data_IF_806234133446
#
_entry.id   IF_806234133446
#
_cell.length_a   1.000
_cell.length_b   1.000
_cell.length_c   1.000
_cell.angle_alpha   90.00
_cell.angle_beta   90.00
_cell.angle_gamma   90.00
#
_symmetry.space_group_name_H-M   'P 1'
#
loop_
_entity.id
_entity.type
_entity.pdbx_description
1 polymer ?
#
# COMPACT_ATOMS: atom_id res chain seq x y z
N UNK A 1 -46.05 -18.55 -23.21
CA UNK A 1 -45.25 -18.03 -24.33
C UNK A 1 -43.86 -18.51 -23.97
N UNK A 2 -43.18 -18.17 -22.71
CA UNK A 2 -41.41 -18.79 -22.02
C UNK A 2 -41.24 -20.39 -22.82
N UNK A 3 -41.95 -21.35 -22.85
CA UNK A 3 -41.67 -22.76 -23.37
C UNK A 3 -41.73 -23.02 -24.81
N UNK A 4 -42.34 -21.78 -25.32
CA UNK A 4 -42.43 -21.77 -27.18
C UNK A 4 -40.93 -21.19 -27.27
N UNK A 5 -40.54 -20.22 -26.60
CA UNK A 5 -39.06 -19.75 -26.85
C UNK A 5 -37.72 -20.56 -26.24
N UNK A 6 -37.98 -20.95 -25.71
CA UNK A 6 -36.82 -22.35 -25.44
C UNK A 6 -36.78 -23.49 -26.34
N UNK A 7 -37.52 -23.69 -26.38
CA UNK A 7 -37.88 -24.97 -27.43
C UNK A 7 -37.33 -24.28 -29.47
N UNK A 8 -37.63 -23.39 -29.36
CA UNK A 8 -36.83 -22.61 -30.41
C UNK A 8 -35.43 -21.63 -31.04
N UNK A 9 -34.69 -22.24 -29.35
CA UNK A 9 -33.13 -21.87 -29.19
C UNK A 9 -33.37 -20.09 -29.28
N UNK A 10 -34.20 -19.24 -28.76
CA UNK A 10 -34.45 -18.20 -28.55
C UNK A 10 -34.01 -17.63 -27.21
N UNK A 11 -33.85 -18.43 -26.49
CA UNK A 11 -33.15 -18.67 -24.78
C UNK A 11 -32.47 -19.25 -24.92
N UNK A 12 -31.20 -18.53 -24.52
CA UNK A 12 -29.87 -18.49 -24.21
C UNK A 12 -29.11 -20.26 -24.98
N UNK A 13 -28.17 -19.67 -26.12
CA UNK A 13 -27.84 -21.03 -26.30
C UNK A 13 -26.32 -21.93 -25.15
N UNK A 14 -26.12 -22.70 -25.31
CA UNK A 14 -24.88 -23.39 -24.37
C UNK A 14 -24.14 -22.37 -23.86
N UNK A 15 -23.27 -21.77 -25.20
CA UNK A 15 -22.41 -21.27 -24.70
C UNK A 15 -22.43 -19.73 -24.26
N UNK A 16 -23.64 -19.19 -24.22
CA UNK A 16 -23.88 -18.20 -23.07
C UNK A 16 -24.79 -18.81 -21.98
N UNK A 17 -24.30 -19.92 -21.66
CA UNK A 17 -24.67 -20.38 -20.10
C UNK A 17 -23.28 -20.07 -19.67
N UNK A 18 -21.98 -20.22 -20.17
CA UNK A 18 -21.00 -19.69 -19.23
C UNK A 18 -20.13 -18.40 -19.83
N UNK A 19 -20.17 -17.79 -18.26
CA UNK A 19 -19.77 -16.35 -18.50
C UNK A 19 -18.54 -16.70 -19.30
N UNK A 20 -18.13 -15.49 -20.57
CA UNK A 20 -17.15 -15.20 -21.15
C UNK A 20 -15.99 -15.19 -20.55
N UNK A 21 -14.46 -15.38 -20.77
CA UNK A 21 -13.33 -14.79 -20.30
C UNK A 21 -13.42 -13.94 -19.70
N UNK A 22 -13.65 -12.82 -20.11
CA UNK A 22 -13.88 -11.55 -20.05
C UNK A 22 -14.51 -11.45 -18.60
N UNK A 23 -15.58 -11.97 -18.33
CA UNK A 23 -16.46 -11.81 -17.48
C UNK A 23 -15.88 -12.54 -16.10
N UNK A 24 -14.84 -13.54 -16.37
CA UNK A 24 -14.24 -14.53 -15.42
C UNK A 24 -13.08 -13.94 -14.84
N UNK A 25 -12.37 -13.45 -16.44
CA UNK A 25 -11.15 -12.32 -15.50
C UNK A 25 -11.54 -11.39 -14.98
N UNK A 26 -12.49 -10.57 -15.26
CA UNK A 26 -12.90 -9.45 -14.50
C UNK A 26 -13.90 -9.56 -13.02
N UNK A 27 -14.51 -11.22 -13.05
CA UNK A 27 -14.46 -11.07 -11.11
C UNK A 27 -13.03 -11.77 -10.67
N UNK A 28 -12.47 -12.02 -10.88
CA UNK A 28 -11.09 -12.79 -10.42
C UNK A 28 -10.33 -11.44 -9.62
N UNK A 29 -10.42 -10.22 -10.99
CA UNK A 29 -9.90 -8.52 -10.33
C UNK A 29 -10.69 -8.62 -9.45
N UNK A 30 -12.02 -8.49 -9.22
CA UNK A 30 -12.43 -7.80 -8.62
C UNK A 30 -12.67 -9.07 -6.87
N UNK A 31 -12.25 -10.00 -7.00
CA UNK A 31 -12.31 -11.27 -5.96
C UNK A 31 -10.90 -10.47 -5.32
N UNK A 32 -9.96 -10.20 -6.47
CA UNK A 32 -8.89 -9.91 -5.89
C UNK A 32 -8.29 -8.25 -5.20
N UNK A 33 -9.31 -7.28 -5.32
CA UNK A 33 -9.89 -6.45 -4.91
C UNK A 33 -10.06 -6.53 -3.75
N UNK A 34 -11.01 -7.20 -3.34
CA UNK A 34 -11.63 -7.41 -2.25
C UNK A 34 -11.10 -8.08 -1.02
N UNK A 35 -9.77 -8.17 -1.22
CA UNK A 35 -8.55 -8.53 -0.41
C UNK A 35 -9.78 -7.57 0.79
N UNK A 36 -8.72 -7.72 2.18
CA UNK A 36 -8.83 -6.66 3.12
C UNK A 36 -8.17 -5.85 2.88
N UNK A 37 -8.78 -4.47 2.11
CA UNK A 37 -7.70 -3.46 1.89
C UNK A 37 -7.18 -2.78 3.55
N UNK A 38 -5.39 -2.85 3.21
CA UNK A 38 -4.62 -2.70 4.46
C UNK A 38 -5.32 -1.28 4.66
N UNK A 39 -4.89 -1.05 6.54
CA UNK A 39 -5.73 0.25 6.78
C UNK A 39 -4.25 1.28 6.66
N UNK A 40 -5.27 2.90 6.35
CA UNK A 40 -3.56 3.63 6.06
C UNK A 40 -2.72 3.83 6.84
N UNK A 41 -2.48 3.41 8.23
CA UNK A 41 -1.62 2.92 9.21
C UNK A 41 -0.67 1.91 9.08
N UNK A 42 -1.10 0.52 8.60
CA UNK A 42 -0.82 -0.55 7.84
C UNK A 42 -0.05 -0.13 6.62
N UNK A 43 -0.37 0.83 5.84
CA UNK A 43 0.51 0.92 4.59
C UNK A 43 1.68 1.88 4.58
N UNK A 44 1.33 2.99 5.82
CA UNK A 44 2.81 3.45 5.95
C UNK A 44 3.55 3.07 6.72
N UNK A 45 3.14 1.89 7.88
CA UNK A 45 4.33 1.21 8.40
C UNK A 45 4.87 0.02 7.27
N UNK A 46 4.17 -0.30 6.29
CA UNK A 46 5.06 -0.72 5.24
C UNK A 46 5.67 -0.16 3.98
N UNK A 47 5.61 1.15 3.73
CA UNK A 47 5.90 1.93 2.94
C UNK A 47 7.76 2.69 3.58
N UNK A 48 7.62 2.43 4.91
CA UNK A 48 8.97 2.82 6.18
C UNK A 48 9.89 1.75 6.22
N UNK A 49 9.22 -0.08 6.51
CA UNK A 49 9.75 -1.10 5.86
C UNK A 49 9.72 -1.91 5.15
N UNK A 50 9.25 -2.02 4.37
CA UNK A 50 8.90 -2.86 3.11
C UNK A 50 10.08 -2.38 2.02
N UNK A 51 11.59 -2.78 1.74
CA UNK A 51 12.63 -1.72 0.64
C UNK A 51 11.84 -1.75 -0.56
N UNK A 52 11.24 -2.56 -1.21
CA UNK A 52 10.39 -2.29 -2.53
C UNK A 52 9.37 -1.49 -2.51
N UNK A 53 8.54 -1.07 -1.56
CA UNK A 53 7.97 -0.01 -1.21
C UNK A 53 8.35 0.84 -0.93
N UNK A 54 9.62 1.08 -0.05
CA UNK A 54 9.98 2.49 -0.20
C UNK A 54 11.06 2.98 -1.31
N UNK A 55 11.79 2.13 -1.95
CA UNK A 55 12.33 2.12 -3.78
C UNK A 55 11.49 3.08 -4.19
N UNK A 56 9.43 2.31 -4.35
CA UNK A 56 8.89 2.88 -5.06
C UNK A 56 8.44 3.56 -4.80
N UNK A 57 8.05 4.65 -3.60
CA UNK A 57 7.99 5.71 -3.17
C UNK A 57 9.16 6.97 -3.36
N UNK A 58 10.43 6.49 -3.09
CA UNK A 58 11.64 7.47 -3.78
C UNK A 58 11.61 7.86 -5.09
N UNK A 59 11.35 6.66 -6.19
CA UNK A 59 11.27 6.49 -7.42
C UNK A 59 9.60 7.63 -8.15
N UNK A 60 8.84 7.85 -7.51
CA UNK A 60 7.52 8.76 -7.43
C UNK A 60 7.87 9.88 -6.99
N UNK A 61 8.23 10.28 -5.78
CA UNK A 61 8.73 11.04 -5.55
C UNK A 61 9.68 11.77 -6.00
N UNK A 62 11.11 11.71 -6.75
CA UNK A 62 11.89 12.02 -7.86
C UNK A 62 11.65 12.15 -8.66
N UNK A 63 10.77 11.89 -9.64
CA UNK A 63 9.83 11.63 -10.94
C UNK A 63 9.09 13.00 -10.85
N UNK A 64 8.48 13.42 -10.03
CA UNK A 64 7.39 14.22 -9.53
C UNK A 64 7.71 15.63 -9.18
N UNK A 65 9.24 15.95 -8.68
CA UNK A 65 9.89 16.96 -8.12
C UNK A 65 9.13 17.12 -6.79
N UNK A 66 7.99 15.96 -6.31
CA UNK A 66 7.17 16.71 -5.37
C UNK A 66 7.90 16.82 -3.74
N UNK A 67 9.18 16.48 -3.55
CA UNK A 67 9.56 16.28 -2.47
C UNK A 67 9.42 18.10 -1.60
N UNK A 68 8.95 18.07 -0.21
CA UNK A 68 8.77 19.33 0.28
C UNK A 68 9.82 18.93 1.45
N UNK A 69 10.58 19.61 1.94
CA UNK A 69 11.51 19.52 3.19
C UNK A 69 10.29 19.61 4.00
N UNK A 70 10.74 19.02 5.16
CA UNK A 70 9.91 19.21 6.54
C UNK A 70 10.13 20.56 7.46
N UNK A 71 9.23 20.76 8.04
CA UNK A 71 9.66 22.25 8.99
C UNK A 71 10.19 21.48 9.68
N UNK A 72 11.40 22.21 10.70
CA UNK A 72 12.36 21.85 11.42
C UNK A 72 11.29 21.63 12.86
N UNK A 73 10.29 22.38 13.03
CA UNK A 73 9.34 22.20 14.44
C UNK A 73 8.93 20.70 14.52
N UNK A 74 8.86 20.25 13.36
CA UNK A 74 8.32 19.12 12.87
C UNK A 74 8.98 17.78 12.64
N UNK A 75 9.95 17.96 12.36
CA UNK A 75 11.43 17.03 12.48
C UNK A 75 12.09 16.57 14.06
N UNK A 76 11.74 17.92 14.52
CA UNK A 76 11.63 17.86 16.18
C UNK A 76 10.92 16.33 16.93
N UNK A 77 9.71 17.33 16.79
CA UNK A 77 8.59 16.37 17.08
C UNK A 77 8.46 15.40 16.86
N UNK A 78 9.00 14.66 15.28
CA UNK A 78 8.89 13.45 14.53
C UNK A 78 10.26 12.84 15.45
N UNK A 79 11.21 13.35 15.74
CA UNK A 79 12.15 12.35 16.40
C UNK A 79 11.65 12.10 17.98
N UNK A 80 11.22 13.25 18.58
CA UNK A 80 10.75 12.54 20.03
C UNK A 80 9.77 11.33 20.15
N UNK A 81 8.80 11.12 18.85
CA UNK A 81 7.86 10.82 18.78
C UNK A 81 8.34 9.00 18.40
N UNK A 82 8.96 9.17 17.67
CA UNK A 82 10.08 7.67 17.33
C UNK A 82 10.64 7.33 18.39
N UNK A 83 11.39 8.21 19.04
CA UNK A 83 12.21 7.46 20.35
C UNK A 83 11.19 7.10 21.02
N UNK A 84 10.10 7.48 21.71
CA UNK A 84 9.38 7.45 22.70
C UNK A 84 8.17 6.38 22.57
N UNK A 85 7.39 5.86 21.48
CA UNK A 85 6.78 5.18 20.81
C UNK A 85 6.90 4.56 18.99
N UNK A 86 8.30 4.44 19.01
CA UNK A 86 8.08 4.21 17.89
C UNK A 86 7.73 4.57 16.34
N UNK A 87 7.57 4.34 15.14
CA UNK A 87 6.82 4.28 14.03
C UNK A 87 5.45 4.30 14.33
N UNK A 88 5.28 3.30 14.92
CA UNK A 88 3.51 3.12 15.05
C UNK A 88 2.99 4.28 16.02
N UNK A 89 3.97 5.18 16.59
CA UNK A 89 3.43 6.54 17.44
C UNK A 89 3.09 7.71 17.13
N UNK A 90 3.70 7.79 15.38
CA UNK A 90 3.99 8.70 14.85
C UNK A 90 2.19 9.50 13.99
N UNK A 91 2.04 10.94 14.48
CA UNK A 91 0.71 11.07 14.25
C UNK A 91 0.35 11.35 12.42
N UNK A 92 -0.47 11.34 12.00
CA UNK A 92 -0.96 11.51 11.08
C UNK A 92 -1.01 12.54 10.47
N UNK A 93 -0.55 13.58 11.29
CA UNK A 93 0.38 15.28 10.54
C UNK A 93 1.47 15.22 10.39
N UNK A 94 2.34 14.23 11.02
CA UNK A 94 3.56 13.96 10.73
C UNK A 94 3.56 13.39 9.66
N UNK A 95 3.11 12.24 9.73
CA UNK A 95 2.98 11.09 8.68
C UNK A 95 3.12 11.77 7.29
N UNK A 96 2.29 12.47 7.02
CA UNK A 96 2.44 13.39 5.67
C UNK A 96 3.56 14.23 5.71
N UNK A 97 3.57 15.05 6.55
CA UNK A 97 5.04 15.27 5.98
C UNK A 97 6.49 14.88 6.10
N UNK A 98 6.67 13.93 6.52
CA UNK A 98 7.20 12.72 6.11
C UNK A 98 7.37 11.88 4.74
N UNK A 99 6.51 11.55 4.04
CA UNK A 99 5.92 11.10 3.36
C UNK A 99 6.47 12.28 2.22
N UNK A 100 6.41 13.38 2.39
CA UNK A 100 6.73 14.62 1.36
C UNK A 100 7.94 14.45 1.49
N UNK A 101 9.01 14.59 2.61
CA UNK A 101 10.46 14.79 2.87
C UNK A 101 11.21 13.66 2.44
N UNK A 102 11.99 14.00 1.07
CA UNK A 102 12.50 12.81 0.86
C UNK A 102 13.90 12.45 1.64
N UNK A 103 14.52 13.27 2.16
CA UNK A 103 15.71 12.75 3.12
C UNK A 103 15.21 12.26 4.50
N UNK A 104 14.08 13.31 5.46
CA UNK A 104 13.82 12.66 6.38
C UNK A 104 13.05 11.17 6.07
N UNK A 105 12.55 10.52 4.94
CA UNK A 105 11.48 9.46 4.95
C UNK A 105 12.77 8.50 4.42
N UNK A 106 14.00 9.03 3.68
CA UNK A 106 15.24 7.62 3.72
C UNK A 106 15.77 7.61 4.60
N UNK A 107 16.19 9.14 5.81
CA UNK A 107 16.52 8.00 7.29
C UNK A 107 16.10 7.11 7.88
N UNK A 108 14.74 7.84 7.97
CA UNK A 108 13.77 6.57 9.16
C UNK A 108 13.65 5.10 8.39
N UNK A 109 14.01 5.58 7.06
CA UNK A 109 13.47 3.60 6.76
C UNK A 109 15.21 2.85 6.35
N UNK A 110 16.10 3.99 7.05
CA UNK A 110 17.55 3.00 7.37
C UNK A 110 17.50 2.65 8.93
N UNK A 111 17.04 3.64 9.63
CA UNK A 111 17.28 3.47 11.37
C UNK A 111 16.18 2.19 11.32
N UNK A 112 15.09 2.05 10.38
CA UNK A 112 14.21 0.72 11.24
C UNK A 112 14.75 -0.50 10.73
N UNK A 113 15.26 -0.45 9.28
CA UNK A 113 16.39 -1.52 8.71
C UNK A 113 17.32 -2.17 9.79
N UNK A 114 18.12 -0.85 9.87
CA UNK A 114 19.01 -1.25 11.05
C UNK A 114 18.37 -1.88 12.07
N UNK A 115 17.90 -1.41 12.62
CA UNK A 115 17.17 -2.25 14.23
C UNK A 115 16.75 -3.47 13.61
N UNK A 116 15.97 -3.94 12.56
CA UNK A 116 15.75 -5.03 12.72
C UNK A 116 16.93 -6.47 12.15
N UNK A 117 17.97 -5.68 11.50
CA UNK A 117 19.06 -6.56 11.66
C UNK A 117 19.82 -6.66 12.73
N UNK A 118 19.76 -5.64 13.78
CA UNK A 118 20.16 -6.04 14.92
C UNK A 118 19.39 -6.96 15.97
N UNK A 119 18.21 -7.03 15.97
CA UNK A 119 17.38 -8.34 16.53
C UNK A 119 17.32 -9.16 16.00
N UNK A 120 17.75 -9.64 14.50
CA UNK A 120 18.01 -10.95 13.96
C UNK A 120 19.60 -11.69 14.45
N UNK A 121 20.38 -10.95 14.54
CA UNK A 121 21.67 -11.13 15.21
C UNK A 121 21.72 -11.85 16.58
N UNK A 122 20.68 -10.94 17.27
CA UNK A 122 20.82 -11.55 18.96
C UNK A 122 19.82 -13.06 19.09
N UNK A 123 19.09 -13.60 17.52
CA UNK A 123 18.40 -14.76 17.90
C UNK A 123 18.97 -15.70 17.03
N UNK A 124 20.42 -15.46 16.66
CA UNK A 124 21.41 -16.84 16.29
C UNK A 124 22.41 -17.27 17.46
#
# INVERSE_FOLDING_TARGET
>A
MGRALNRAGLLLTVQESVPCDVIRYHRLALDRMEGKLASTDELFERFISEPSLHALHQRIQLASDASVTMHPDDASELRHVIDVGGVRSIPQSLRRALLLDYEAFRELHLDVVQQWQLQAADHE
#
